data_IF_886961555002
#
_entry.id   IF_886961555002
#
_cell.length_a   1.000
_cell.length_b   1.000
_cell.length_c   1.000
_cell.angle_alpha   90.00
_cell.angle_beta   90.00
_cell.angle_gamma   90.00
#
_symmetry.space_group_name_H-M   'P 1'
#
loop_
_entity.id
_entity.type
_entity.pdbx_description
1 polymer ?
#
# COMPACT_ATOMS: atom_id res chain seq x y z
N UNK A 1 -4.44 -8.41 26.44
CA UNK A 1 -3.47 -8.41 26.31
C UNK A 1 -2.57 -9.29 25.09
N UNK A 2 -2.64 -8.34 23.93
CA UNK A 2 -1.91 -8.77 22.26
C UNK A 2 -1.02 -7.59 21.94
N UNK A 3 0.16 -7.77 21.44
CA UNK A 3 0.76 -7.13 20.69
C UNK A 3 0.53 -7.02 19.34
N UNK A 4 -0.01 -5.74 18.98
CA UNK A 4 0.33 -5.32 17.22
C UNK A 4 1.29 -5.02 16.77
N UNK A 5 1.53 -5.56 15.86
CA UNK A 5 3.33 -5.97 15.31
C UNK A 5 3.30 -4.29 14.41
N UNK A 6 3.92 -3.52 14.89
CA UNK A 6 4.48 -2.55 14.47
C UNK A 6 5.17 -2.69 12.48
N UNK A 7 4.70 -1.66 11.63
CA UNK A 7 5.31 -2.30 10.57
C UNK A 7 5.19 -0.42 9.78
N UNK A 8 4.70 0.33 10.27
CA UNK A 8 5.18 1.78 9.42
C UNK A 8 6.61 2.63 10.08
N UNK A 9 7.50 2.42 9.66
CA UNK A 9 8.48 3.24 10.01
C UNK A 9 8.81 4.26 8.96
N UNK A 10 8.80 5.34 9.28
CA UNK A 10 8.87 6.50 8.21
C UNK A 10 10.11 6.82 7.56
N UNK A 11 10.50 6.72 6.36
CA UNK A 11 11.36 7.51 5.62
C UNK A 11 12.75 7.95 5.54
N UNK A 12 13.54 7.98 7.27
CA UNK A 12 14.51 8.36 7.57
C UNK A 12 15.25 7.76 7.86
N UNK A 13 15.12 6.56 7.86
CA UNK A 13 15.71 5.27 8.23
C UNK A 13 17.69 5.09 7.92
N UNK A 14 17.61 4.96 6.56
CA UNK A 14 18.99 4.34 6.74
C UNK A 14 20.16 5.51 6.80
N UNK A 15 19.55 7.03 7.05
CA UNK A 15 20.44 7.70 7.66
C UNK A 15 20.89 7.41 8.79
N UNK A 16 20.12 7.17 9.58
CA UNK A 16 20.13 6.63 11.17
C UNK A 16 20.72 5.52 11.18
N UNK A 17 20.71 4.82 10.47
CA UNK A 17 21.23 3.34 10.62
C UNK A 17 22.77 3.81 10.05
N UNK A 18 23.16 4.40 8.75
CA UNK A 18 24.65 4.73 8.92
C UNK A 18 25.61 5.41 9.62
N UNK A 19 24.39 6.28 10.55
CA UNK A 19 25.40 6.36 11.66
C UNK A 19 25.46 6.19 12.94
N UNK A 20 23.94 5.07 13.22
CA UNK A 20 24.29 3.94 14.17
C UNK A 20 25.55 3.12 13.42
N UNK A 21 25.56 2.81 12.78
CA UNK A 21 26.56 2.15 12.52
C UNK A 21 27.90 2.46 12.66
N UNK A 22 28.21 3.97 12.28
CA UNK A 22 29.57 4.76 12.93
C UNK A 22 29.70 4.54 14.04
N UNK A 23 28.42 4.97 15.19
CA UNK A 23 28.74 5.06 16.87
C UNK A 23 28.98 3.59 17.29
N UNK A 24 28.57 2.62 16.30
CA UNK A 24 28.94 0.89 16.88
C UNK A 24 30.60 1.21 16.48
N UNK A 25 30.97 1.09 15.21
CA UNK A 25 32.24 1.07 14.96
C UNK A 25 32.93 1.61 15.92
N UNK A 26 33.20 2.89 16.31
CA UNK A 26 33.51 3.87 17.03
C UNK A 26 33.80 3.37 18.53
N UNK A 27 32.69 2.79 19.11
CA UNK A 27 32.40 2.05 20.39
C UNK A 27 33.23 0.67 20.50
N UNK A 28 32.93 0.05 19.24
CA UNK A 28 33.66 -1.30 18.91
C UNK A 28 35.44 -1.23 18.78
N UNK A 29 35.67 0.01 18.74
CA UNK A 29 37.22 -0.27 18.89
C UNK A 29 38.04 0.18 17.28
N UNK A 30 37.37 -0.11 16.33
CA UNK A 30 37.56 -0.47 14.74
C UNK A 30 36.71 0.54 14.14
N UNK A 31 37.00 2.18 13.41
CA UNK A 31 36.12 2.97 13.07
C UNK A 31 35.49 2.91 11.66
N UNK A 32 36.65 1.90 10.90
CA UNK A 32 36.62 1.82 9.32
C UNK A 32 35.98 -0.17 9.05
N UNK A 33 34.56 0.25 9.53
CA UNK A 33 34.13 -1.04 9.42
C UNK A 33 33.95 -1.78 7.61
N UNK A 34 34.03 -0.84 6.87
CA UNK A 34 35.00 -1.63 5.33
C UNK A 34 35.87 -2.66 5.42
N UNK A 35 36.80 -2.64 6.52
CA UNK A 35 37.90 -2.92 6.68
C UNK A 35 37.82 -4.49 7.31
N UNK A 36 36.61 -4.63 7.90
CA UNK A 36 36.34 -5.90 8.84
C UNK A 36 35.95 -7.47 8.28
N UNK A 37 36.80 -7.67 9.36
CA UNK A 37 36.85 -9.44 8.60
C UNK A 37 35.62 -10.47 9.21
N UNK A 38 35.49 -11.26 8.66
CA UNK A 38 34.14 -12.23 9.05
C UNK A 38 34.58 -12.10 11.05
N UNK A 39 35.18 -12.68 11.30
CA UNK A 39 35.85 -12.30 12.61
C UNK A 39 35.36 -11.29 13.56
N UNK A 40 35.49 -10.14 13.03
CA UNK A 40 34.87 -8.73 13.39
C UNK A 40 33.34 -8.77 13.91
N UNK A 41 32.61 -9.58 13.10
CA UNK A 41 31.13 -9.25 12.87
C UNK A 41 30.63 -10.59 13.85
N UNK A 42 31.67 -11.69 14.30
CA UNK A 42 31.22 -12.83 15.21
C UNK A 42 31.64 -12.02 16.59
N UNK A 43 32.99 -11.06 16.27
CA UNK A 43 32.85 -10.48 17.46
C UNK A 43 31.78 -9.69 18.17
N UNK A 44 31.84 -8.45 17.68
CA UNK A 44 30.57 -7.69 17.39
C UNK A 44 29.36 -8.56 17.84
N UNK A 45 28.76 -9.53 17.64
CA UNK A 45 27.77 -10.26 17.33
C UNK A 45 27.49 -10.93 18.62
N UNK A 46 28.81 -11.32 19.33
CA UNK A 46 29.04 -12.34 20.57
C UNK A 46 28.71 -10.43 21.84
N UNK A 47 28.94 -9.49 21.51
CA UNK A 47 29.26 -8.62 22.50
C UNK A 47 27.83 -7.60 22.62
N UNK A 48 26.93 -7.95 20.90
CA UNK A 48 25.96 -6.97 20.89
C UNK A 48 25.00 -7.72 21.62
N UNK A 49 24.79 -9.00 22.09
CA UNK A 49 24.51 -10.26 22.33
C UNK A 49 24.31 -10.06 24.04
N UNK A 50 25.28 -10.19 24.40
CA UNK A 50 25.61 -9.70 25.45
C UNK A 50 25.13 -8.14 26.41
N UNK A 51 25.57 -7.53 25.77
CA UNK A 51 24.94 -5.56 26.17
C UNK A 51 23.48 -5.37 25.54
N UNK A 52 22.95 -6.88 25.24
CA UNK A 52 21.22 -6.01 24.87
C UNK A 52 20.13 -6.92 24.67
N UNK A 53 20.89 -8.35 24.72
CA UNK A 53 19.93 -9.80 25.49
C UNK A 53 19.44 -10.01 23.76
N UNK A 54 19.66 -9.39 22.76
CA UNK A 54 18.85 -9.54 21.12
C UNK A 54 19.99 -10.33 20.77
N UNK A 55 19.50 -11.38 19.81
CA UNK A 55 21.00 -12.44 19.31
C UNK A 55 20.55 -11.65 17.93
N UNK A 56 21.67 -11.20 17.12
CA UNK A 56 22.23 -10.57 16.10
C UNK A 56 23.18 -11.54 15.30
N UNK A 57 22.71 -12.15 14.39
CA UNK A 57 23.65 -13.14 13.51
C UNK A 57 24.67 -12.22 12.57
N UNK A 58 25.93 -13.22 13.04
CA UNK A 58 26.95 -12.34 11.81
C UNK A 58 26.83 -11.81 10.26
N UNK A 59 25.57 -12.55 9.74
CA UNK A 59 25.31 -12.40 8.35
C UNK A 59 24.52 -11.36 8.42
N UNK A 60 23.23 -10.99 9.39
CA UNK A 60 22.24 -9.92 9.36
C UNK A 60 23.31 -8.65 9.89
N UNK A 61 24.75 -8.60 10.30
CA UNK A 61 25.40 -7.38 10.65
C UNK A 61 26.22 -7.06 9.22
N UNK A 62 26.65 -8.08 8.16
CA UNK A 62 27.18 -8.05 7.27
C UNK A 62 26.23 -6.66 6.07
N UNK A 63 24.91 -7.56 6.25
CA UNK A 63 23.89 -6.66 5.73
C UNK A 63 23.67 -5.54 6.18
N UNK A 64 23.74 -5.42 7.53
CA UNK A 64 23.29 -3.91 7.89
C UNK A 64 24.40 -3.12 8.00
N UNK A 65 25.53 -3.30 7.93
CA UNK A 65 27.19 -3.04 7.52
C UNK A 65 27.55 -2.84 6.06
N UNK A 66 26.30 -3.60 5.33
CA UNK A 66 26.56 -3.34 3.35
C UNK A 66 28.09 -4.02 2.85
N UNK A 67 28.26 -5.06 3.75
CA UNK A 67 29.01 -6.10 3.50
C UNK A 67 28.78 -7.35 2.47
N UNK A 68 27.76 -7.22 2.59
CA UNK A 68 26.92 -8.21 1.66
C UNK A 68 25.58 -7.37 1.09
N UNK A 69 26.40 -6.97 -0.02
CA UNK A 69 24.97 -6.90 -1.39
C UNK A 69 23.83 -7.51 -1.64
N UNK A 70 22.73 -7.65 -1.39
CA UNK A 70 21.36 -7.74 -1.24
C UNK A 70 20.93 -6.64 -2.82
N UNK A 71 19.45 -7.51 -3.45
CA UNK A 71 19.42 -6.52 -4.77
C UNK A 71 18.69 -5.04 -3.92
N UNK A 72 18.16 -5.32 -3.12
CA UNK A 72 17.90 -4.00 -1.94
C UNK A 72 18.47 -3.72 -1.07
N UNK A 73 19.13 -2.48 -0.20
CA UNK A 73 19.66 -2.17 0.82
C UNK A 73 18.79 -2.88 2.09
N UNK A 74 19.35 -3.87 2.70
CA UNK A 74 18.99 -4.18 3.83
C UNK A 74 18.36 -3.25 4.80
N UNK A 75 17.07 -3.20 5.19
CA UNK A 75 16.68 -2.30 6.75
C UNK A 75 16.18 -3.25 7.59
N UNK A 76 16.86 -3.03 8.76
CA UNK A 76 16.93 -4.41 9.94
C UNK A 76 15.23 -4.01 10.47
N UNK A 77 14.70 -4.71 11.33
CA UNK A 77 13.71 -4.82 12.40
C UNK A 77 13.64 -3.83 13.47
N UNK A 78 12.67 -3.40 13.89
CA UNK A 78 12.71 -2.49 15.06
C UNK A 78 13.37 -2.96 16.29
N UNK A 79 13.30 -4.48 16.94
CA UNK A 79 14.08 -4.47 17.79
C UNK A 79 15.37 -4.71 17.50
N UNK A 80 16.08 -5.11 16.48
CA UNK A 80 17.23 -5.32 15.95
C UNK A 80 18.41 -3.49 15.95
N UNK A 81 17.43 -2.60 15.55
CA UNK A 81 17.53 -1.37 15.86
C UNK A 81 17.64 -0.89 17.34
N UNK A 82 16.96 -0.63 18.26
CA UNK A 82 16.44 -0.97 19.60
C UNK A 82 18.06 -1.41 20.08
N UNK A 83 18.28 -2.62 19.62
CA UNK A 83 19.52 -3.26 20.30
C UNK A 83 21.14 -2.45 19.51
N UNK A 84 20.76 -2.20 18.60
CA UNK A 84 21.68 -1.23 18.04
C UNK A 84 22.66 -0.47 18.54
N UNK A 85 21.22 0.53 18.59
CA UNK A 85 21.40 1.51 19.85
C UNK A 85 21.61 1.69 21.19
N UNK A 86 20.62 0.88 21.68
CA UNK A 86 21.45 0.09 23.06
C UNK A 86 23.04 -0.16 22.89
N UNK A 87 23.33 -0.90 22.37
CA UNK A 87 25.00 -1.05 22.69
C UNK A 87 25.40 0.58 22.27
N UNK A 88 25.03 1.53 21.56
CA UNK A 88 25.42 3.02 21.35
C UNK A 88 25.70 3.32 22.45
N UNK A 89 24.56 3.04 23.59
CA UNK A 89 24.77 4.07 24.71
C UNK A 89 22.61 4.99 25.06
N UNK A 90 22.17 4.71 23.38
CA UNK A 90 20.76 5.21 23.90
C UNK A 90 19.94 4.07 24.23
N UNK A 91 18.33 4.43 24.77
CA UNK A 91 17.61 3.59 25.30
C UNK A 91 16.70 2.70 24.13
N UNK A 92 16.74 3.28 22.89
CA UNK A 92 16.03 3.25 22.05
C UNK A 92 15.65 3.51 20.97
N UNK A 93 15.58 3.21 19.63
CA UNK A 93 15.52 3.54 17.90
C UNK A 93 14.87 5.55 18.53
N UNK A 94 13.98 5.06 18.99
CA UNK A 94 12.89 6.88 18.90
C UNK A 94 14.03 7.72 19.58
N UNK A 95 14.76 7.30 20.62
CA UNK A 95 16.02 8.02 21.28
C UNK A 95 16.99 8.58 20.27
N UNK A 96 17.50 7.77 19.82
CA UNK A 96 18.54 7.94 19.05
C UNK A 96 17.98 8.64 17.92
N UNK A 97 16.43 8.59 17.10
CA UNK A 97 16.27 9.69 16.21
C UNK A 97 16.26 11.17 16.41
N UNK A 98 15.64 11.45 18.18
CA UNK A 98 15.62 12.48 19.01
C UNK A 98 17.36 13.48 18.67
N UNK A 99 17.68 12.33 19.25
CA UNK A 99 19.21 12.63 19.59
C UNK A 99 20.24 13.05 18.26
N UNK A 100 20.05 12.58 16.51
CA UNK A 100 20.44 12.71 15.85
C UNK A 100 19.68 13.40 14.84
N UNK A 101 19.23 14.63 14.53
CA UNK A 101 18.64 15.54 13.32
C UNK A 101 19.52 15.44 12.85
N UNK A 102 19.01 15.48 11.25
CA UNK A 102 19.35 15.41 9.69
C UNK A 102 19.82 16.94 9.94
N UNK A 103 21.26 16.99 9.62
CA UNK A 103 21.56 18.58 9.12
C UNK A 103 20.71 19.45 7.58
N UNK A 104 19.69 19.75 8.09
CA UNK A 104 19.02 20.35 7.15
C UNK A 104 20.03 21.18 6.30
N UNK A 105 20.35 20.85 5.04
CA UNK A 105 21.32 21.23 4.05
C UNK A 105 20.94 23.01 4.10
N UNK A 106 21.72 23.87 4.19
CA UNK A 106 21.52 25.26 4.30
C UNK A 106 21.44 25.11 2.42
N UNK A 107 20.53 26.14 2.67
CA UNK A 107 20.19 26.65 0.92
C UNK A 107 21.14 27.17 0.20
N UNK A 108 21.40 26.28 -0.93
CA UNK A 108 22.67 26.83 -1.69
C UNK A 108 22.64 28.71 -1.90
N UNK A 109 23.54 29.17 -1.45
CA UNK A 109 23.58 30.97 -1.71
C UNK A 109 23.18 31.08 -3.36
N UNK A 110 21.73 32.13 -3.15
CA UNK A 110 21.64 32.20 -4.31
C UNK A 110 22.87 33.59 -4.98
N UNK A 111 23.00 33.52 -5.90
CA UNK A 111 24.01 34.99 -6.60
C UNK A 111 22.93 36.16 -6.47
N UNK A 112 23.23 37.16 -6.12
CA UNK A 112 22.83 38.42 -5.90
C UNK A 112 23.28 39.43 -6.62
N UNK A 113 22.09 40.50 -6.76
CA UNK A 113 22.15 41.87 -7.38
C UNK A 113 21.97 42.28 -8.81
N UNK A 114 21.70 43.19 -9.71
CA UNK A 114 21.30 44.74 -9.28
C UNK A 114 20.17 44.94 -10.00
N UNK A 115 19.43 45.65 -10.23
CA UNK A 115 18.87 46.68 -10.85
C UNK A 115 17.67 46.62 -11.84
N UNK A 116 16.47 47.61 -12.18
CA UNK A 116 16.14 48.85 -11.67
C UNK A 116 14.70 48.95 -11.57
N UNK A 117 14.12 49.53 -10.88
CA UNK A 117 12.52 50.61 -11.28
C UNK A 117 12.13 50.98 -12.46
N UNK A 118 10.68 51.73 -12.77
CA UNK A 118 10.11 51.52 -12.00
C UNK A 118 8.49 51.64 -12.51
N UNK A 119 7.36 51.83 -11.91
CA UNK A 119 5.98 51.11 -12.69
C UNK A 119 5.17 52.13 -13.25
N UNK A 120 3.61 52.20 -13.74
CA UNK A 120 3.18 52.85 -12.84
C UNK A 120 1.80 52.24 -12.62
N UNK A 121 1.04 52.23 -11.65
CA UNK A 121 -0.65 52.14 -10.92
C UNK A 121 -1.70 52.92 -12.02
N UNK A 122 -2.61 51.74 -11.56
CA UNK A 122 -3.80 52.51 -11.81
C UNK A 122 -4.99 52.20 -10.71
N UNK A 123 -5.31 52.54 -10.37
CA UNK A 123 -6.54 52.53 -9.59
C UNK A 123 -7.80 52.49 -10.57
N UNK A 124 -9.41 51.94 -10.22
CA UNK A 124 -9.90 52.22 -9.41
C UNK A 124 -11.52 51.66 -9.12
N UNK A 125 -11.99 51.06 -7.90
CA UNK A 125 -13.71 50.82 -7.31
C UNK A 125 -14.72 50.31 -7.92
N UNK A 126 -15.11 49.38 -8.17
CA UNK A 126 -16.95 49.55 -7.51
C UNK A 126 -18.23 48.84 -8.55
N UNK A 127 -19.33 48.65 -8.04
CA UNK A 127 -20.48 48.74 -8.56
C UNK A 127 -21.25 47.40 -9.00
N UNK A 128 -22.54 47.04 -8.33
CA UNK A 128 -23.07 45.70 -8.10
C UNK A 128 -24.69 45.92 -9.42
N UNK A 129 -25.11 44.73 -9.01
CA UNK A 129 -26.37 44.11 -10.09
C UNK A 129 -26.09 44.13 -11.50
N UNK A 130 -26.31 43.09 -12.03
CA UNK A 130 -27.79 43.05 -12.13
C UNK A 130 -28.91 41.73 -12.97
N UNK A 131 -29.54 41.26 -12.23
CA UNK A 131 -30.49 40.04 -13.27
C UNK A 131 -31.42 40.08 -14.48
N UNK A 132 -32.08 39.34 -15.12
CA UNK A 132 -33.34 38.73 -14.77
C UNK A 132 -33.25 37.29 -15.25
N UNK A 133 -33.98 36.10 -14.35
CA UNK A 133 -35.66 36.30 -14.21
C UNK A 133 -35.21 35.26 -15.80
N UNK A 134 -36.58 34.24 -15.74
CA UNK A 134 -37.72 33.23 -14.74
C UNK A 134 -38.23 32.45 -15.92
N UNK A 135 -38.82 31.61 -14.89
CA UNK A 135 -40.15 30.80 -14.94
C UNK A 135 -39.50 29.54 -15.92
N UNK A 136 -40.76 28.45 -15.32
CA UNK A 136 -41.49 27.90 -14.91
C UNK A 136 -41.51 26.41 -14.77
N UNK A 137 -41.89 25.13 -13.54
CA UNK A 137 -42.80 24.82 -13.38
C UNK A 137 -43.40 23.55 -14.29
N UNK A 138 -43.25 21.91 -14.03
CA UNK A 138 -43.89 21.01 -14.18
C UNK A 138 -43.99 19.67 -14.22
N UNK A 139 -44.23 18.59 -13.67
CA UNK A 139 -44.71 17.42 -13.54
C UNK A 139 -44.40 16.42 -14.70
N UNK A 140 -44.82 14.93 -13.69
CA UNK A 140 -45.09 13.38 -14.13
C UNK A 140 -44.61 13.00 -15.39
N UNK A 141 -44.32 11.67 -14.99
CA UNK A 141 -45.34 10.61 -14.30
C UNK A 141 -44.69 8.86 -14.39
N UNK A 142 -45.42 8.18 -13.42
CA UNK A 142 -45.74 6.62 -13.59
C UNK A 142 -44.46 5.74 -12.62
N UNK A 143 -44.37 4.91 -12.37
CA UNK A 143 -45.36 3.91 -11.73
C UNK A 143 -44.49 2.88 -10.50
N UNK A 144 -45.27 2.71 -8.78
CA UNK A 144 -46.52 2.20 -8.64
C UNK A 144 -46.43 0.43 -9.11
N UNK A 145 -46.94 -0.24 -8.78
CA UNK A 145 -47.25 -0.79 -6.76
C UNK A 145 -46.26 -1.82 -6.25
N UNK A 146 -46.85 -2.63 -5.08
CA UNK A 146 -47.28 -1.86 -3.83
C UNK A 146 -48.40 -3.39 -3.61
N UNK A 147 -48.69 -4.23 -2.44
CA UNK A 147 -48.74 -3.61 -0.69
C UNK A 147 -49.06 -5.39 -0.42
N UNK A 148 -48.13 -5.76 0.50
CA UNK A 148 -47.95 -6.24 2.13
C UNK A 148 -49.18 -5.99 2.61
N UNK A 149 -49.57 -7.71 3.11
CA UNK A 149 -49.82 -8.70 4.48
C UNK A 149 -51.15 -8.14 5.17
N UNK A 150 -51.60 -8.89 5.69
CA UNK A 150 -51.91 -9.44 7.25
C UNK A 150 -53.37 -9.88 7.86
N UNK A 151 -53.22 -10.76 8.77
CA UNK A 151 -54.54 -11.33 10.12
C UNK A 151 -55.88 -11.55 9.18
N UNK A 152 -56.36 -12.07 10.16
CA UNK A 152 -56.35 -13.43 11.58
C UNK A 152 -57.37 -13.87 11.67
N UNK A 153 -57.67 -15.00 12.58
CA UNK A 153 -58.84 -15.97 13.52
C UNK A 153 -59.92 -16.63 12.64
N UNK A 154 -60.14 -17.32 13.08
CA UNK A 154 -60.66 -18.08 13.85
C UNK A 154 -61.14 -19.73 14.33
N UNK A 155 -61.28 -20.29 15.52
CA UNK A 155 -61.42 -21.89 15.60
C UNK A 155 -63.08 -22.13 16.27
N UNK A 156 -63.79 -22.97 16.47
CA UNK A 156 -63.36 -24.20 17.19
C UNK A 156 -63.72 -25.38 17.36
N UNK A 157 -63.03 -26.67 17.98
CA UNK A 157 -63.71 -27.62 18.07
C UNK A 157 -64.01 -29.07 17.06
N UNK A 158 -64.44 -30.09 17.37
CA UNK A 158 -64.36 -30.94 18.48
C UNK A 158 -64.03 -32.44 18.35
N UNK A 159 -63.19 -33.21 19.08
CA UNK A 159 -63.11 -34.64 19.19
C UNK A 159 -63.19 -35.67 18.63
N UNK A 160 -61.86 -36.92 18.25
CA UNK A 160 -61.82 -37.81 18.61
C UNK A 160 -62.39 -39.53 17.60
N UNK A 161 -62.57 -40.63 17.57
CA UNK A 161 -61.38 -41.68 18.00
C UNK A 161 -61.25 -42.88 17.06
N UNK A 162 -60.28 -43.52 17.13
CA UNK A 162 -60.50 -45.15 16.68
C UNK A 162 -59.02 -45.23 15.53
N UNK A 163 -58.10 -46.11 15.90
CA UNK A 163 -57.76 -47.54 15.25
C UNK A 163 -58.35 -48.80 15.30
N UNK A 164 -58.18 -49.78 14.52
CA UNK A 164 -56.68 -50.38 13.62
C UNK A 164 -57.04 -51.07 12.80
N UNK A 165 -55.68 -51.33 11.87
CA UNK A 165 -55.03 -52.93 11.06
C UNK A 165 -56.00 -52.65 9.92
N UNK A 166 -55.09 -52.78 8.72
CA UNK A 166 -54.36 -54.14 8.39
C UNK A 166 -53.50 -54.26 7.21
N UNK A 167 -52.21 -54.66 7.22
CA UNK A 167 -51.80 -54.78 5.74
C UNK A 167 -51.16 -54.35 4.50
N UNK A 168 -50.11 -53.59 4.28
CA UNK A 168 -49.44 -54.28 3.15
C UNK A 168 -47.65 -53.47 2.70
N UNK A 169 -46.30 -53.92 2.94
CA UNK A 169 -45.41 -53.26 3.16
C UNK A 169 -44.65 -53.84 1.29
N UNK A 170 -44.38 -53.10 0.78
CA UNK A 170 -43.99 -53.19 -0.48
C UNK A 170 -41.94 -53.46 0.14
N UNK A 171 -41.53 -54.42 -0.25
CA UNK A 171 -40.08 -54.59 0.00
C UNK A 171 -39.06 -54.27 -0.96
N UNK A 172 -38.36 -53.38 -0.63
CA UNK A 172 -37.48 -52.99 -1.47
C UNK A 172 -36.13 -53.70 -1.85
N UNK A 173 -36.06 -53.96 -2.85
CA UNK A 173 -34.71 -55.46 -3.22
C UNK A 173 -33.90 -54.34 -3.66
N UNK A 174 -32.60 -54.23 -2.56
CA UNK A 174 -31.51 -53.30 -2.97
C UNK A 174 -30.59 -53.64 -3.88
N UNK A 175 -30.98 -53.31 -5.27
CA UNK A 175 -29.70 -53.59 -6.30
C UNK A 175 -28.09 -53.05 -5.88
N UNK A 176 -27.55 -54.06 -5.60
CA UNK A 176 -26.42 -54.11 -5.16
C UNK A 176 -24.97 -53.94 -6.39
N UNK A 177 -26.08 -53.09 -7.20
CA UNK A 177 -25.25 -52.81 -8.95
C UNK A 177 -25.59 -51.30 -9.05
N UNK A 178 -26.85 -50.95 -8.56
CA UNK A 178 -27.13 -49.76 -9.12
C UNK A 178 -26.46 -48.95 -8.21
N UNK A 179 -26.18 -49.02 -6.93
CA UNK A 179 -24.73 -48.70 -5.74
C UNK A 179 -23.30 -48.42 -6.08
N UNK A 180 -23.28 -49.43 -7.10
CA UNK A 180 -21.99 -49.92 -7.27
C UNK A 180 -21.24 -48.68 -8.79
N UNK A 181 -22.56 -48.61 -9.24
CA UNK A 181 -22.91 -47.66 -10.72
C UNK A 181 -22.79 -45.91 -10.11
N UNK A 182 -23.54 -45.91 -8.92
CA UNK A 182 -23.94 -44.83 -7.94
C UNK A 182 -21.88 -44.21 -7.92
N UNK A 183 -21.42 -45.35 -7.41
CA UNK A 183 -19.84 -44.81 -6.64
C UNK A 183 -18.71 -44.68 -8.03
N UNK A 184 -19.25 -45.54 -9.21
CA UNK A 184 -18.57 -45.00 -10.89
C UNK A 184 -18.75 -43.63 -11.29
N UNK A 185 -20.34 -43.49 -10.81
CA UNK A 185 -20.24 -42.30 -11.41
C UNK A 185 -19.83 -40.52 -10.23
N UNK A 186 -20.09 -40.89 -9.58
CA UNK A 186 -19.48 -40.22 -7.77
C UNK A 186 -18.14 -40.10 -8.62
N UNK A 187 -17.02 -40.83 -8.57
CA UNK A 187 -16.17 -41.22 -8.66
C UNK A 187 -15.53 -40.24 -10.27
N UNK A 188 -16.01 -40.44 -11.47
CA UNK A 188 -15.58 -39.63 -12.98
C UNK A 188 -16.07 -38.14 -12.22
N UNK A 189 -17.71 -37.67 -11.30
CA UNK A 189 -17.20 -36.44 -11.08
C UNK A 189 -16.91 -35.78 -10.19
N UNK A 190 -16.11 -36.79 -9.64
CA UNK A 190 -14.49 -36.18 -8.54
C UNK A 190 -13.57 -35.55 -9.14
N UNK A 191 -13.40 -36.86 -10.53
CA UNK A 191 -12.49 -36.83 -11.31
C UNK A 191 -12.65 -35.57 -12.10
N UNK A 192 -13.57 -34.84 -12.34
CA UNK A 192 -13.73 -33.72 -13.27
C UNK A 192 -13.57 -32.73 -12.81
N UNK A 193 -13.96 -32.39 -11.28
CA UNK A 193 -14.17 -31.86 -10.14
C UNK A 193 -12.27 -31.75 -9.52
N UNK A 194 -12.17 -32.47 -9.48
CA UNK A 194 -10.18 -32.12 -9.44
C UNK A 194 -9.91 -31.59 -10.42
N UNK A 195 -10.29 -32.09 -11.75
CA UNK A 195 -9.27 -31.55 -13.18
C UNK A 195 -9.50 -29.70 -13.19
N UNK A 196 -10.86 -29.49 -13.02
CA UNK A 196 -11.02 -28.23 -13.15
C UNK A 196 -10.36 -27.54 -12.10
N UNK A 197 -10.45 -27.84 -10.64
CA UNK A 197 -9.61 -27.10 -9.75
C UNK A 197 -7.95 -27.24 -10.02
N UNK A 198 -7.74 -28.24 -10.35
CA UNK A 198 -6.24 -28.08 -11.13
C UNK A 198 -6.55 -27.10 -12.40
N UNK A 199 -7.52 -27.08 -13.53
CA UNK A 199 -7.18 -25.76 -14.50
C UNK A 199 -7.20 -24.53 -13.80
N UNK A 200 -8.50 -24.44 -12.83
CA UNK A 200 -7.81 -22.92 -11.63
C UNK A 200 -6.49 -22.36 -11.11
N UNK A 201 -5.96 -23.27 -11.29
CA UNK A 201 -4.38 -23.34 -10.32
C UNK A 201 -3.41 -23.38 -11.44
N UNK A 202 -3.64 -23.78 -12.72
CA UNK A 202 -2.81 -23.75 -13.84
C UNK A 202 -2.70 -22.40 -14.73
N UNK A 203 -4.25 -21.46 -14.54
CA UNK A 203 -4.50 -20.67 -15.30
C UNK A 203 -4.28 -19.36 -14.57
N UNK A 204 -3.94 -19.88 -13.09
CA UNK A 204 -3.07 -19.14 -12.43
C UNK A 204 -1.70 -19.30 -12.33
N UNK A 205 -1.00 -18.64 -13.60
CA UNK A 205 0.43 -18.69 -13.69
C UNK A 205 1.38 -17.72 -12.36
N UNK A 206 2.11 -18.64 -11.35
CA UNK A 206 3.03 -18.01 -10.41
C UNK A 206 3.70 -16.18 -11.51
N UNK A 207 3.47 -15.44 -10.18
CA UNK A 207 4.05 -13.82 -10.57
C UNK A 207 5.44 -13.98 -10.69
N UNK A 208 6.28 -15.09 -10.08
CA UNK A 208 7.63 -14.53 -9.91
C UNK A 208 7.96 -14.51 -11.33
N UNK A 209 7.78 -15.91 -12.48
CA UNK A 209 8.15 -15.19 -13.88
C UNK A 209 8.20 -13.94 -14.10
N UNK A 210 7.29 -13.14 -13.80
CA UNK A 210 6.77 -11.84 -14.53
C UNK A 210 7.47 -11.20 -14.29
N UNK A 211 8.25 -10.87 -13.50
CA UNK A 211 9.54 -9.30 -13.12
C UNK A 211 10.64 -9.61 -13.54
N UNK A 212 10.67 -10.88 -14.88
CA UNK A 212 12.46 -10.99 -15.72
C UNK A 212 11.72 -9.87 -16.46
N UNK A 213 12.75 -9.05 -16.44
CA UNK A 213 12.76 -7.86 -17.90
C UNK A 213 11.76 -6.66 -17.81
N UNK A 214 11.14 -6.64 -16.67
CA UNK A 214 9.96 -5.10 -16.14
C UNK A 214 11.20 -4.32 -15.52
N UNK A 215 11.11 -3.34 -15.90
CA UNK A 215 11.22 -1.73 -14.59
C UNK A 215 10.15 -0.53 -14.71
N UNK A 216 10.17 -0.14 -13.68
CA UNK A 216 9.39 0.34 -12.86
C UNK A 216 9.82 1.50 -12.40
N UNK A 217 10.03 3.15 -12.81
CA UNK A 217 10.44 3.74 -12.27
C UNK A 217 10.06 5.42 -11.84
N UNK A 218 10.26 5.89 -11.16
CA UNK A 218 9.63 7.21 -10.49
C UNK A 218 10.79 8.50 -10.56
N UNK A 219 10.54 9.57 -11.25
CA UNK A 219 11.75 10.83 -11.19
C UNK A 219 10.38 11.26 -10.59
N UNK A 220 11.21 12.28 -9.16
CA UNK A 220 10.18 12.78 -8.21
C UNK A 220 9.58 12.44 -7.24
N UNK A 221 10.03 11.10 -6.73
CA UNK A 221 9.04 10.69 -5.43
C UNK A 221 8.95 11.32 -4.31
N UNK A 222 9.63 12.58 -4.45
CA UNK A 222 9.42 13.33 -3.34
C UNK A 222 9.73 15.04 -3.15
N UNK A 223 8.42 15.63 -2.50
CA UNK A 223 8.42 16.68 -2.84
C UNK A 223 7.17 17.74 -1.68
N UNK A 224 7.15 18.86 -1.94
CA UNK A 224 5.62 19.66 -1.19
C UNK A 224 4.39 19.89 -1.67
N UNK A 225 3.62 19.77 -1.39
CA UNK A 225 1.85 19.82 -1.71
C UNK A 225 1.93 21.29 -2.60
N UNK A 226 1.33 21.29 -3.80
CA UNK A 226 1.14 20.30 -5.18
C UNK A 226 2.13 20.10 -5.55
N UNK A 227 2.14 18.34 -5.77
CA UNK A 227 3.64 17.79 -6.55
C UNK A 227 2.98 17.20 -7.49
N UNK A 228 3.69 16.90 -8.83
CA UNK A 228 4.19 16.21 -9.61
C UNK A 228 5.35 14.81 -9.64
N UNK A 229 4.77 13.84 -9.63
CA UNK A 229 5.71 12.35 -10.03
C UNK A 229 5.94 11.99 -11.53
N UNK A 230 6.50 11.30 -11.84
CA UNK A 230 6.88 11.17 -13.07
C UNK A 230 7.12 9.92 -12.97
N UNK A 231 6.57 8.81 -13.76
CA UNK A 231 6.16 7.18 -13.62
C UNK A 231 6.68 7.08 -14.79
N UNK A 232 7.80 5.93 -14.94
CA UNK A 232 8.07 5.42 -16.51
C UNK A 232 8.28 3.82 -16.64
N UNK A 233 7.56 3.05 -17.20
CA UNK A 233 7.65 1.66 -17.60
C UNK A 233 8.71 1.61 -18.92
N UNK A 234 9.46 0.09 -18.52
CA UNK A 234 10.51 -0.33 -19.33
C UNK A 234 10.70 -1.32 -19.54
N UNK A 235 10.63 -2.08 -20.43
CA UNK A 235 10.03 -3.37 -21.14
C UNK A 235 11.29 -3.91 -21.98
N UNK A 236 12.35 -4.89 -21.47
CA UNK A 236 13.50 -5.31 -21.88
C UNK A 236 12.43 -6.53 -23.16
N UNK A 237 13.19 -7.00 -23.91
CA UNK A 237 13.15 -8.04 -24.52
C UNK A 237 13.01 -9.69 -24.07
N UNK A 238 13.37 -9.31 -23.04
CA UNK A 238 12.95 -10.83 -21.76
C UNK A 238 11.75 -10.98 -21.29
N UNK A 239 10.38 -10.03 -21.60
CA UNK A 239 9.56 -9.69 -21.20
C UNK A 239 8.57 -10.49 -22.56
N UNK A 240 7.80 -11.16 -21.81
CA UNK A 240 6.64 -11.84 -23.20
C UNK A 240 5.54 -11.93 -22.86
N UNK A 241 4.93 -11.06 -21.87
CA UNK A 241 3.47 -10.80 -22.11
C UNK A 241 3.48 -9.45 -23.00
N UNK A 242 1.59 -9.77 -22.39
CA UNK A 242 0.80 -8.45 -23.36
C UNK A 242 0.61 -7.00 -23.02
N UNK A 243 1.88 -6.23 -23.27
CA UNK A 243 1.99 -4.65 -23.37
C UNK A 243 0.92 -3.79 -22.85
N UNK A 244 0.05 -4.47 -23.96
CA UNK A 244 -1.51 -3.73 -23.47
C UNK A 244 -2.03 -3.69 -21.95
N UNK A 245 -1.45 -4.36 -21.03
CA UNK A 245 -2.39 -4.93 -19.50
C UNK A 245 -1.87 -4.30 -18.52
N UNK A 246 -0.68 -3.53 -18.73
CA UNK A 246 -0.29 -2.59 -17.72
C UNK A 246 -0.88 -1.53 -17.17
N UNK A 247 -1.20 -1.46 -15.66
CA UNK A 247 -1.55 -0.28 -15.48
C UNK A 247 -0.99 0.06 -14.20
N UNK A 248 -1.40 1.25 -13.68
CA UNK A 248 -0.96 2.28 -12.99
C UNK A 248 -2.27 2.62 -11.64
N UNK A 249 -1.62 1.94 -10.35
CA UNK A 249 -2.89 2.55 -9.44
C UNK A 249 -2.20 3.21 -8.61
N UNK A 250 -2.27 4.90 -8.48
CA UNK A 250 -1.30 5.94 -7.68
C UNK A 250 -1.72 6.00 -6.24
N UNK A 251 -2.50 4.98 -6.05
CA UNK A 251 -2.59 5.27 -4.06
C UNK A 251 -3.36 6.31 -3.51
N UNK A 252 -4.12 7.14 -4.18
CA UNK A 252 -4.60 8.89 -3.59
C UNK A 252 -5.94 8.24 -4.43
N UNK A 253 -6.71 7.02 -4.39
CA UNK A 253 -8.16 7.18 -4.98
C UNK A 253 -8.39 7.53 -6.25
N UNK A 254 -7.78 7.87 -7.03
CA UNK A 254 -7.89 8.13 -8.55
C UNK A 254 -7.82 6.54 -9.33
N UNK A 255 -8.89 6.60 -10.42
CA UNK A 255 -8.96 5.68 -11.32
C UNK A 255 -7.88 5.40 -11.88
N UNK A 256 -7.42 3.71 -12.25
CA UNK A 256 -6.47 2.88 -12.52
C UNK A 256 -5.83 4.14 -13.99
N UNK A 257 -4.86 4.08 -14.38
CA UNK A 257 -4.34 4.33 -15.92
C UNK A 257 -3.71 3.32 -16.54
N UNK A 258 -3.64 3.49 -17.45
CA UNK A 258 -2.87 2.70 -19.06
C UNK A 258 -2.04 3.15 -18.85
N UNK A 259 -0.46 2.47 -18.71
CA UNK A 259 0.95 2.52 -19.00
C UNK A 259 1.27 2.05 -20.29
N UNK A 260 2.46 3.00 -21.09
CA UNK A 260 3.08 2.24 -21.79
C UNK A 260 4.34 1.90 -21.95
N UNK A 261 5.16 0.80 -22.15
CA UNK A 261 6.94 1.11 -22.77
C UNK A 261 7.17 2.29 -22.93
N UNK A 262 8.04 2.76 -22.41
CA UNK A 262 8.88 3.74 -23.07
C UNK A 262 8.31 5.37 -22.60
N UNK A 263 7.14 4.98 -22.54
CA UNK A 263 6.09 6.45 -22.54
C UNK A 263 6.24 7.24 -21.06
N UNK A 264 5.87 8.18 -20.74
CA UNK A 264 5.95 9.15 -19.86
C UNK A 264 4.98 9.13 -19.27
N UNK A 265 4.37 8.66 -17.77
CA UNK A 265 3.29 9.07 -16.74
C UNK A 265 3.35 9.86 -16.17
N UNK A 266 3.09 11.19 -16.50
CA UNK A 266 3.01 12.08 -14.94
C UNK A 266 2.03 11.48 -14.29
N UNK A 267 1.84 12.07 -12.83
CA UNK A 267 0.52 12.19 -11.90
C UNK A 267 0.38 13.19 -11.09
N UNK A 268 -0.55 13.95 -10.87
CA UNK A 268 -0.29 14.88 -10.01
C UNK A 268 -1.14 14.74 -8.77
N UNK A 269 -0.70 14.95 -7.25
CA UNK A 269 -1.02 14.50 -6.31
C UNK A 269 -1.03 16.07 -5.17
N UNK A 270 -2.53 16.07 -4.76
CA UNK A 270 -3.02 17.59 -4.36
C UNK A 270 -3.21 17.91 -3.09
N UNK A 271 -2.96 16.65 -2.44
CA UNK A 271 -3.14 15.79 -0.76
C UNK A 271 -2.21 15.79 -0.31
N UNK A 272 -1.43 16.32 1.02
CA UNK A 272 -0.07 16.16 1.34
C UNK A 272 -0.69 14.60 2.13
N UNK A 273 0.92 13.77 1.75
CA UNK A 273 0.46 11.84 2.57
C UNK A 273 1.33 11.42 1.78
N UNK A 274 1.48 10.09 2.01
CA UNK A 274 2.07 9.15 1.46
C UNK A 274 1.16 7.89 0.44
N UNK A 275 1.43 8.40 -0.54
CA UNK A 275 1.11 7.02 -2.06
C UNK A 275 1.84 6.11 -1.77
N UNK A 276 1.01 4.95 -2.48
CA UNK A 276 1.87 3.84 -2.81
C UNK A 276 0.95 3.69 -4.37
N UNK A 277 1.90 4.17 -5.45
CA UNK A 277 1.97 4.13 -6.97
C UNK A 277 2.20 2.47 -7.18
N UNK A 278 1.53 1.71 -7.54
CA UNK A 278 1.69 0.41 -7.54
C UNK A 278 1.50 -0.01 -9.67
N UNK A 279 2.45 -0.69 -10.02
CA UNK A 279 2.28 -1.07 -11.35
C UNK A 279 1.68 -2.68 -11.53
N UNK A 280 0.53 -2.59 -12.52
CA UNK A 280 -0.14 -3.66 -12.27
C UNK A 280 -0.53 -4.15 -13.46
N UNK A 281 -0.74 -5.49 -13.67
CA UNK A 281 -0.66 -6.34 -14.75
C UNK A 281 -1.96 -7.36 -14.76
N UNK A 282 -3.03 -7.38 -15.53
CA UNK A 282 -4.27 -7.98 -15.36
C UNK A 282 -4.93 -7.88 -13.90
N UNK A 283 -4.65 -6.87 -13.44
CA UNK A 283 -5.16 -6.36 -11.72
C UNK A 283 -4.29 -6.35 -10.39
N UNK A 284 -3.10 -7.37 -10.92
CA UNK A 284 -2.36 -7.96 -9.66
C UNK A 284 -1.11 -6.97 -9.95
N UNK A 285 -0.82 -6.37 -8.76
CA UNK A 285 0.80 -5.53 -8.51
C UNK A 285 1.67 -6.33 -8.74
N UNK A 286 2.59 -6.06 -9.09
CA UNK A 286 4.20 -6.15 -9.95
C UNK A 286 4.86 -5.63 -9.00
N UNK A 287 4.72 -4.31 -8.77
CA UNK A 287 5.67 -3.74 -8.24
C UNK A 287 5.36 -2.46 -7.63
N UNK A 288 5.72 -1.65 -6.43
CA UNK A 288 5.03 -0.33 -5.82
C UNK A 288 6.02 0.69 -5.49
N UNK A 289 6.07 1.46 -5.99
CA UNK A 289 7.15 2.65 -5.50
C UNK A 289 6.60 3.81 -4.72
N UNK A 290 6.68 3.96 -3.21
CA UNK A 290 6.46 4.96 -2.82
C UNK A 290 6.36 6.63 -3.04
N UNK A 291 5.29 7.13 -3.08
CA UNK A 291 5.64 8.70 -3.46
C UNK A 291 5.26 9.18 -2.18
N UNK A 292 5.49 10.78 -1.46
CA UNK A 292 5.39 11.24 -0.58
C UNK A 292 5.08 12.95 -0.75
N UNK A 293 4.02 13.34 -0.36
CA UNK A 293 4.17 15.11 -0.35
C UNK A 293 3.93 15.33 1.03
N UNK A 294 4.66 16.28 1.55
CA UNK A 294 5.33 16.52 2.67
C UNK A 294 4.79 18.40 2.99
N UNK A 295 4.02 18.41 3.91
CA UNK A 295 4.15 19.89 4.53
C UNK A 295 5.21 20.46 5.45
N UNK A 296 5.64 21.95 5.65
CA UNK A 296 6.39 21.98 6.54
C UNK A 296 5.03 22.48 7.61
N UNK A 297 5.17 21.98 8.82
CA UNK A 297 4.04 21.85 9.35
C UNK A 297 2.95 21.38 9.17
N UNK A 298 1.59 21.96 10.04
CA UNK A 298 0.48 22.03 9.70
C UNK A 298 -0.29 22.56 8.99
N UNK A 299 -1.33 21.70 7.99
CA UNK A 299 -1.91 22.25 6.79
C UNK A 299 -3.55 21.60 7.13
N UNK A 300 -4.46 22.59 6.31
CA UNK A 300 -5.67 21.74 6.09
C UNK A 300 -6.21 22.21 4.50
N UNK A 301 -6.39 20.89 4.03
CA UNK A 301 -6.84 21.01 2.53
C UNK A 301 -8.26 21.39 2.48
N UNK A 302 -9.09 22.10 2.08
CA UNK A 302 -10.69 22.60 2.00
C UNK A 302 -10.94 21.44 0.59
N UNK A 303 -11.31 21.13 0.54
CA UNK A 303 -12.07 20.36 -0.94
C UNK A 303 -13.70 21.01 -1.09
N UNK A 304 -14.26 20.98 -2.17
CA UNK A 304 -15.65 21.41 -2.50
C UNK A 304 -16.27 20.26 -3.29
N UNK A 305 -17.18 19.96 -3.49
CA UNK A 305 -17.98 18.88 -3.26
C UNK A 305 -18.33 18.88 -5.42
N UNK A 306 -18.27 20.42 -5.40
CA UNK A 306 -18.25 20.16 -7.13
C UNK A 306 -16.98 20.92 -7.66
N UNK A 307 -16.03 20.89 -7.56
CA UNK A 307 -14.80 21.04 -7.89
C UNK A 307 -13.66 20.59 -6.74
N UNK A 308 -12.98 19.03 -7.38
CA UNK A 308 -12.16 18.31 -7.41
C UNK A 308 -11.03 18.51 -7.90
N UNK A 309 -10.99 19.46 -8.80
CA UNK A 309 -9.54 19.96 -9.60
C UNK A 309 -8.78 21.30 -8.32
N UNK A 310 -9.22 21.94 -7.41
CA UNK A 310 -8.84 22.59 -6.57
C UNK A 310 -8.78 22.32 -5.42
N UNK A 311 -6.98 22.24 -5.11
CA UNK A 311 -7.18 22.32 -3.63
C UNK A 311 -6.60 23.50 -2.90
N UNK A 312 -7.08 24.17 -1.79
CA UNK A 312 -6.36 25.62 -1.02
C UNK A 312 -5.99 25.10 0.25
N UNK A 313 -4.12 24.96 0.12
CA UNK A 313 -3.77 24.37 1.53
C UNK A 313 -3.84 25.82 2.65
N UNK A 314 -4.16 25.41 3.27
CA UNK A 314 -4.07 26.52 4.52
C UNK A 314 -2.44 26.69 5.37
N UNK A 315 -2.24 27.71 5.61
CA UNK A 315 -1.15 27.31 6.54
C UNK A 315 -0.89 27.78 7.52
N UNK A 316 -0.51 27.16 8.72
CA UNK A 316 -0.70 27.72 10.16
C UNK A 316 0.12 28.74 10.23
N UNK A 317 1.51 29.37 9.96
CA UNK A 317 2.40 30.08 9.91
C UNK A 317 1.50 31.53 9.47
N UNK A 318 0.51 31.25 8.94
CA UNK A 318 -0.23 32.64 8.39
C UNK A 318 -1.16 33.33 8.90
N UNK A 319 -1.69 32.55 10.13
CA UNK A 319 -2.66 33.07 11.10
C UNK A 319 -2.59 33.88 12.11
#
# INVERSE_FOLDING_TARGET
MTAGNGQYEIKESFYHLEISCRYIAEKFGAPNFTEWTNGDYIRLSSILSRATSVQISPNTLKRIFGKLKTPERYFPQRATRDALVQYAGYQNWESFLIAHPKPVKPPAAGPGNVSELPGPSLTEASIAAEAPASNEIDQSQKTADSIIESSKAETPETRQQHLPVDTAAPTSKSNRNGLRLMYLVAGIVMILVAGYLVSQKIARKPIEDLHLGISFSCKNPIGKNPHSAVFKLQLTDQFRGDESKFTIFFGDGRPEKQIRNGVVQTHYYEIPGRYYAQLRYDGNSIDTIPVFLQTDGWTATATVERDTMRVYPVIADSL
#
